data_IF_072164824792
#
_entry.id   IF_072164824792
#
_cell.length_a   1.000
_cell.length_b   1.000
_cell.length_c   1.000
_cell.angle_alpha   90.00
_cell.angle_beta   90.00
_cell.angle_gamma   90.00
#
_symmetry.space_group_name_H-M   'P 1'
#
loop_
_entity.id
_entity.type
_entity.pdbx_description
1 polymer ?
#
# COMPACT_ATOMS: atom_id res chain seq x y z
N UNK A 1 12.27 4.01 -5.67
CA UNK A 1 13.30 2.84 -5.91
C UNK A 1 12.76 1.60 -5.96
N UNK A 2 12.25 0.83 -4.68
CA UNK A 2 11.01 -0.38 -4.50
C UNK A 2 10.30 -0.06 -5.40
N UNK A 3 9.04 0.57 -5.34
CA UNK A 3 8.27 0.43 -6.36
C UNK A 3 8.10 0.21 -7.55
N UNK A 4 9.49 1.15 -7.87
CA UNK A 4 9.89 0.90 -9.37
C UNK A 4 10.60 -0.24 -10.08
N UNK A 5 11.58 -0.54 -8.95
CA UNK A 5 12.03 -2.10 -9.20
C UNK A 5 10.95 -3.49 -9.23
N UNK A 6 9.90 -3.34 -8.06
CA UNK A 6 8.93 -3.97 -7.93
C UNK A 6 7.82 -3.87 -8.95
N UNK A 7 7.74 -2.72 -9.98
CA UNK A 7 6.82 -2.69 -11.06
C UNK A 7 7.44 -3.69 -12.27
N UNK A 8 8.69 -3.56 -12.68
CA UNK A 8 9.43 -4.86 -13.22
C UNK A 8 9.45 -5.92 -13.01
N UNK A 9 8.75 -6.82 -12.17
CA UNK A 9 8.54 -8.21 -11.20
C UNK A 9 6.75 -8.14 -11.31
N UNK A 10 6.16 -6.88 -11.50
CA UNK A 10 5.01 -7.40 -11.74
C UNK A 10 4.80 -7.75 -13.05
N UNK A 11 5.55 -6.67 -13.80
CA UNK A 11 5.31 -7.07 -15.45
C UNK A 11 5.70 -8.29 -16.17
N UNK A 12 6.70 -9.14 -15.07
CA UNK A 12 7.56 -10.33 -15.29
C UNK A 12 6.38 -11.44 -14.30
N UNK A 13 5.29 -11.07 -14.04
CA UNK A 13 4.88 -12.03 -12.66
C UNK A 13 4.97 -13.39 -12.96
N UNK A 14 4.93 -14.18 -14.23
CA UNK A 14 4.67 -15.50 -14.80
C UNK A 14 6.44 -15.95 -14.21
N UNK A 15 7.09 -14.80 -14.53
CA UNK A 15 8.69 -15.62 -14.55
C UNK A 15 9.27 -15.44 -13.31
N UNK A 16 8.83 -14.36 -12.36
CA UNK A 16 8.95 -14.09 -11.05
C UNK A 16 8.75 -15.65 -10.13
N UNK A 17 7.50 -15.83 -10.56
CA UNK A 17 7.08 -16.86 -10.00
C UNK A 17 7.38 -18.14 -10.31
N UNK A 18 8.51 -18.20 -11.04
CA UNK A 18 9.23 -19.34 -11.47
C UNK A 18 7.90 -20.25 -12.58
N UNK A 19 7.44 -19.75 -13.43
CA UNK A 19 6.49 -20.32 -14.03
C UNK A 19 5.02 -20.47 -13.68
N UNK A 20 4.16 -21.02 -14.56
CA UNK A 20 3.24 -22.22 -14.41
C UNK A 20 2.26 -23.06 -13.49
N UNK A 21 1.49 -22.82 -12.89
CA UNK A 21 1.28 -24.12 -12.69
C UNK A 21 0.06 -24.95 -13.44
N UNK A 22 -0.58 -24.39 -14.12
CA UNK A 22 -2.05 -23.67 -15.18
C UNK A 22 -2.70 -23.01 -14.82
N UNK A 23 -2.62 -22.87 -13.82
CA UNK A 23 -3.69 -21.63 -12.76
C UNK A 23 -3.69 -20.36 -13.54
N UNK A 24 -4.69 -19.46 -13.28
CA UNK A 24 -4.63 -18.11 -13.38
C UNK A 24 -3.72 -17.16 -12.81
N UNK A 25 -3.18 -16.34 -13.45
CA UNK A 25 -1.63 -15.36 -12.84
C UNK A 25 -3.38 -13.67 -12.76
N UNK A 26 -2.64 -13.25 -11.49
CA UNK A 26 -3.23 -12.04 -11.38
C UNK A 26 -2.30 -10.86 -12.56
N UNK A 27 -2.66 -9.97 -13.17
CA UNK A 27 -1.45 -9.18 -14.04
C UNK A 27 -1.50 -7.77 -13.94
N UNK A 28 -0.66 -7.55 -14.17
CA UNK A 28 -0.53 -6.15 -13.90
C UNK A 28 -0.72 -5.41 -15.23
N UNK A 29 -1.92 -4.57 -15.43
CA UNK A 29 -2.44 -3.44 -16.10
C UNK A 29 -1.63 -2.35 -16.05
N UNK A 30 -1.10 -1.70 -17.26
CA UNK A 30 0.15 -0.90 -17.40
C UNK A 30 -1.00 0.39 -18.00
N UNK A 31 -1.46 0.93 -17.09
CA UNK A 31 -2.31 2.65 -17.48
C UNK A 31 -2.07 3.73 -17.69
N UNK A 32 -0.77 3.68 -16.84
CA UNK A 32 -0.50 5.30 -16.69
C UNK A 32 -0.77 5.48 -15.36
N UNK A 33 -0.01 6.53 -14.33
CA UNK A 33 -0.77 7.29 -13.13
C UNK A 33 -0.92 8.35 -14.02
N UNK A 34 -1.78 8.94 -13.27
CA UNK A 34 -1.39 10.63 -13.45
C UNK A 34 -2.01 10.92 -11.82
N UNK A 35 -0.72 12.21 -10.96
CA UNK A 35 -1.29 13.39 -10.05
C UNK A 35 -1.27 14.30 -10.23
N UNK A 36 -2.70 15.00 -9.70
CA UNK A 36 -3.21 15.99 -9.67
C UNK A 36 -2.41 17.32 -8.86
N UNK A 37 -1.80 18.47 -9.44
CA UNK A 37 -1.17 19.42 -8.73
C UNK A 37 -2.01 19.66 -7.31
N UNK A 38 -1.22 19.60 -6.40
CA UNK A 38 -2.29 20.15 -5.31
C UNK A 38 -1.03 20.85 -4.06
N UNK A 39 -1.51 21.94 -3.26
CA UNK A 39 -0.72 22.84 -2.87
C UNK A 39 0.13 21.78 -1.65
N UNK A 40 -0.65 20.76 -1.19
CA UNK A 40 0.30 19.38 -0.10
C UNK A 40 1.03 18.67 -0.66
N UNK A 41 1.19 18.76 -2.09
CA UNK A 41 2.58 17.83 -2.07
C UNK A 41 3.09 18.03 -3.47
N UNK A 42 4.39 18.76 -3.12
CA UNK A 42 5.66 18.79 -3.95
C UNK A 42 5.59 18.45 -5.14
N UNK A 43 5.32 18.38 -6.07
CA UNK A 43 5.95 17.71 -7.56
C UNK A 43 7.29 18.12 -7.87
N UNK A 44 7.73 19.17 -7.54
CA UNK A 44 9.28 19.20 -7.99
C UNK A 44 9.65 17.90 -7.07
N UNK A 45 9.69 17.94 -6.18
CA UNK A 45 10.42 16.70 -5.09
C UNK A 45 9.90 15.78 -5.48
N UNK A 46 8.77 15.46 -5.92
CA UNK A 46 8.62 14.03 -6.44
C UNK A 46 9.06 13.90 -8.13
N UNK A 47 8.88 14.80 -8.84
CA UNK A 47 9.59 14.77 -9.69
C UNK A 47 11.07 14.65 -9.90
N UNK A 48 12.06 14.88 -9.02
CA UNK A 48 13.68 14.85 -8.99
C UNK A 48 13.75 13.75 -8.27
N UNK A 49 12.66 13.02 -7.48
CA UNK A 49 12.87 11.42 -7.05
C UNK A 49 12.97 10.20 -8.33
N UNK A 50 12.21 10.90 -9.58
CA UNK A 50 11.93 10.37 -10.73
C UNK A 50 12.92 10.18 -11.43
N UNK A 51 13.57 11.55 -11.86
CA UNK A 51 14.74 11.49 -12.27
C UNK A 51 15.72 10.82 -12.05
N UNK A 52 16.26 10.61 -10.45
CA UNK A 52 17.02 10.40 -9.74
C UNK A 52 17.00 8.71 -9.85
N UNK A 53 15.81 8.41 -10.12
CA UNK A 53 15.58 6.72 -10.17
C UNK A 53 15.35 6.09 -12.10
N UNK A 54 15.01 7.18 -12.98
CA UNK A 54 14.92 6.84 -13.92
C UNK A 54 13.73 6.96 -14.34
N UNK A 55 12.78 7.18 -13.29
CA UNK A 55 10.93 7.09 -13.88
C UNK A 55 10.46 7.67 -14.57
N UNK A 56 10.16 7.42 -16.00
CA UNK A 56 9.74 8.35 -17.12
C UNK A 56 8.50 8.83 -16.55
N UNK A 57 8.61 10.46 -16.80
CA UNK A 57 7.21 11.23 -16.74
C UNK A 57 6.75 12.13 -18.02
N UNK A 58 5.82 12.85 -17.52
CA UNK A 58 5.62 13.74 -18.61
C UNK A 58 4.16 15.05 -17.41
N UNK A 59 5.14 16.37 -17.58
CA UNK A 59 3.95 17.86 -17.07
C UNK A 59 3.19 17.89 -17.48
N UNK A 60 2.00 17.90 -17.44
CA UNK A 60 0.55 17.89 -18.10
C UNK A 60 0.02 19.31 -17.75
N UNK A 61 0.45 20.17 -18.22
CA UNK A 61 -1.08 22.12 -17.91
C UNK A 61 -2.35 21.40 -18.06
N UNK A 62 -2.77 22.47 -17.51
CA UNK A 62 -4.57 21.95 -17.31
C UNK A 62 -5.43 21.75 -18.56
N UNK A 63 -4.50 22.66 -20.23
CA UNK A 63 -5.17 22.48 -20.84
C UNK A 63 -4.69 21.27 -21.72
N UNK A 64 -3.22 20.60 -21.54
CA UNK A 64 -3.03 19.32 -21.89
C UNK A 64 -3.86 18.25 -21.41
N UNK A 65 -4.31 18.43 -19.85
CA UNK A 65 -5.22 17.38 -19.06
C UNK A 65 -6.35 17.84 -20.06
N UNK A 66 -7.08 18.40 -19.94
CA UNK A 66 -8.62 18.72 -20.85
C UNK A 66 -8.27 17.88 -22.27
N UNK A 67 -7.21 17.97 -23.03
CA UNK A 67 -6.94 17.40 -24.11
C UNK A 67 -7.07 15.75 -24.32
N UNK A 68 -6.09 15.77 -23.08
CA UNK A 68 -5.67 14.37 -23.11
C UNK A 68 -6.85 13.23 -22.34
N UNK A 69 -7.23 13.55 -21.44
CA UNK A 69 -8.57 13.08 -20.40
C UNK A 69 -9.23 14.11 -20.40
N UNK A 70 -10.08 14.19 -21.39
CA UNK A 70 -11.16 15.57 -21.20
C UNK A 70 -12.27 15.30 -20.11
N UNK A 71 -12.92 13.71 -19.69
CA UNK A 71 -13.49 13.17 -18.65
C UNK A 71 -13.47 13.51 -17.55
N UNK A 72 -11.91 14.27 -17.38
CA UNK A 72 -11.41 15.05 -15.87
C UNK A 72 -12.14 16.42 -15.92
N UNK A 73 -12.50 16.64 -14.60
CA UNK A 73 -12.41 18.45 -14.65
C UNK A 73 -11.18 18.93 -14.23
N UNK A 74 -10.85 20.43 -14.82
CA UNK A 74 -9.40 20.85 -14.35
C UNK A 74 -9.77 21.62 -13.57
N UNK A 75 -10.88 22.01 -12.73
CA UNK A 75 -10.74 22.86 -11.35
C UNK A 75 -10.19 22.13 -9.97
N UNK A 76 -9.79 24.00 -9.42
CA UNK A 76 -9.13 23.70 -8.39
C UNK A 76 -9.99 24.02 -7.02
N UNK A 77 -9.93 22.72 -6.36
CA UNK A 77 -10.71 22.73 -5.23
C UNK A 77 -10.38 22.65 -3.67
N UNK A 78 -8.73 22.75 -3.57
CA UNK A 78 -7.83 22.95 -2.69
C UNK A 78 -8.21 23.92 -1.71
N UNK A 79 -8.29 23.68 -0.26
CA UNK A 79 -8.43 22.68 0.41
C UNK A 79 -9.24 21.50 0.19
N UNK A 80 -8.88 20.14 0.45
CA UNK A 80 -10.24 19.45 0.74
C UNK A 80 -11.20 19.82 1.63
N UNK A 81 -12.69 19.47 1.41
CA UNK A 81 -14.21 19.93 2.33
C UNK A 81 -14.74 18.96 2.79
N UNK A 82 -15.56 18.92 3.91
CA UNK A 82 -16.28 17.77 4.07
C UNK A 82 -17.51 17.99 2.94
N UNK A 83 -17.99 17.20 2.46
CA UNK A 83 -18.93 17.02 1.53
C UNK A 83 -20.34 17.42 2.33
N UNK A 84 -20.37 17.43 3.53
CA UNK A 84 -21.75 17.52 3.84
C UNK A 84 -21.56 19.09 4.48
N UNK A 85 -20.85 20.24 3.51
CA UNK A 85 -20.55 21.49 3.52
C UNK A 85 -21.19 22.38 2.61
N UNK A 86 -21.59 23.45 2.93
CA UNK A 86 -22.05 24.31 1.21
C UNK A 86 -20.60 24.43 0.68
N UNK A 87 -19.47 24.64 1.05
CA UNK A 87 -18.09 25.13 0.51
C UNK A 87 -17.41 23.99 0.02
N UNK A 88 -17.93 22.57 0.23
CA UNK A 88 -17.87 21.43 -1.12
C UNK A 88 -18.22 22.02 -2.58
N UNK A 89 -19.56 22.61 -2.34
CA UNK A 89 -20.36 22.98 -4.04
C UNK A 89 -19.61 24.17 -5.01
N UNK A 90 -18.87 25.05 -3.99
CA UNK A 90 -18.50 26.24 -4.38
C UNK A 90 -17.94 25.83 -5.75
N UNK A 91 -17.93 26.87 -6.66
CA UNK A 91 -17.36 27.08 -7.87
C UNK A 91 -15.62 26.87 -8.00
N UNK A 92 -14.51 26.16 -8.37
CA UNK A 92 -13.35 25.90 -8.51
C UNK A 92 -12.72 27.26 -8.65
N UNK A 93 -11.71 27.37 -7.89
CA UNK A 93 -10.95 28.74 -7.37
C UNK A 93 -9.32 28.70 -9.00
N UNK A 94 -9.49 28.03 -9.53
CA UNK A 94 -9.04 28.35 -10.77
C UNK A 94 -8.69 26.83 -11.48
N UNK A 95 -7.50 26.56 -11.97
CA UNK A 95 -7.51 25.33 -12.69
C UNK A 95 -6.10 24.59 -12.01
N UNK A 96 -6.05 23.47 -12.37
CA UNK A 96 -4.66 22.26 -12.08
C UNK A 96 -4.53 21.72 -13.36
N UNK A 97 -3.03 21.33 -13.65
CA UNK A 97 -2.47 20.03 -14.14
C UNK A 97 -1.96 19.36 -13.49
N UNK A 98 -1.02 18.75 -13.92
CA UNK A 98 -0.41 17.36 -12.94
C UNK A 98 0.64 16.53 -13.53
N UNK A 99 1.24 15.60 -13.14
CA UNK A 99 2.51 14.89 -14.10
C UNK A 99 1.62 13.46 -13.78
N UNK A 100 1.99 13.16 -15.26
CA UNK A 100 1.34 11.44 -15.48
C UNK A 100 2.93 10.73 -15.82
N UNK A 101 2.45 9.37 -15.02
CA UNK A 101 4.02 8.42 -15.59
C UNK A 101 3.36 7.08 -16.66
N UNK A 102 4.04 6.88 -17.57
CA UNK A 102 3.00 6.16 -18.25
C UNK A 102 3.26 4.36 -17.81
N UNK A 103 4.55 4.40 -16.86
CA UNK A 103 4.84 3.18 -16.77
C UNK A 103 3.99 2.52 -14.95
N UNK A 104 3.00 3.77 -14.47
CA UNK A 104 2.57 3.14 -13.93
C UNK A 104 1.09 2.39 -14.04
N UNK A 105 0.63 1.70 -13.08
CA UNK A 105 -0.38 0.90 -13.67
C UNK A 105 -0.97 -0.03 -11.91
N UNK A 106 -1.73 -0.90 -12.23
CA UNK A 106 -2.45 -1.50 -10.76
C UNK A 106 -2.77 -3.01 -11.42
N UNK A 107 -2.35 -4.09 -10.11
CA UNK A 107 -2.47 -5.52 -10.17
C UNK A 107 -4.24 -5.63 -10.39
N UNK A 108 -5.06 -6.55 -11.20
CA UNK A 108 -6.21 -6.57 -11.55
C UNK A 108 -7.17 -7.26 -9.97
N UNK A 109 -6.04 -8.37 -9.06
CA UNK A 109 -6.84 -8.95 -8.52
C UNK A 109 -6.03 -9.40 -7.34
N UNK A 110 -5.72 -8.29 -5.89
CA UNK A 110 -4.84 -8.84 -4.99
C UNK A 110 -4.32 -10.22 -4.34
N UNK A 111 -5.76 -10.66 -4.31
CA UNK A 111 -6.08 -12.00 -3.89
C UNK A 111 -5.17 -13.07 -4.68
N UNK A 112 -6.03 -13.21 -6.50
CA UNK A 112 -4.92 -14.12 -7.04
C UNK A 112 -3.73 -13.82 -6.86
N UNK A 113 -3.18 -12.71 -6.48
CA UNK A 113 -1.22 -12.52 -6.76
C UNK A 113 -1.07 -13.27 -5.34
N UNK A 114 -1.39 -13.34 -3.73
CA UNK A 114 -1.38 -13.83 -3.02
C UNK A 114 -1.51 -15.29 -3.57
N UNK A 115 -2.76 -15.74 -3.46
CA UNK A 115 -2.59 -17.29 -3.90
C UNK A 115 -1.25 -17.82 -5.28
N UNK A 116 -1.27 -16.73 -6.47
CA UNK A 116 -0.10 -17.44 -7.39
C UNK A 116 1.51 -17.34 -6.32
N UNK A 117 1.36 -16.12 -5.35
CA UNK A 117 2.79 -16.58 -4.53
C UNK A 117 2.80 -17.54 -3.48
N UNK A 118 1.51 -17.95 -3.08
CA UNK A 118 1.49 -19.09 -2.23
C UNK A 118 1.35 -20.52 -2.70
N UNK A 119 0.98 -20.54 -3.96
CA UNK A 119 1.76 -21.59 -5.12
C UNK A 119 2.62 -21.54 -5.27
N UNK A 120 3.53 -20.96 -5.78
CA UNK A 120 4.82 -20.85 -6.29
C UNK A 120 5.75 -21.21 -4.65
N UNK A 121 5.46 -20.93 -3.35
CA UNK A 121 6.27 -21.11 -2.43
C UNK A 121 6.06 -22.62 -2.00
N UNK A 122 5.07 -23.25 -2.41
CA UNK A 122 4.46 -24.84 -1.98
C UNK A 122 5.64 -25.53 -3.10
N UNK A 123 5.31 -25.35 -4.22
CA UNK A 123 6.28 -25.86 -5.08
C UNK A 123 7.95 -26.12 -4.80
N UNK A 124 8.52 -25.06 -3.58
CA UNK A 124 9.44 -24.49 -3.46
C UNK A 124 9.67 -25.20 -1.75
N UNK A 125 8.70 -25.74 -1.38
CA UNK A 125 8.79 -26.52 -0.78
C UNK A 125 7.79 -25.76 0.73
N UNK A 126 7.51 -25.14 0.62
CA UNK A 126 6.47 -24.02 2.02
C UNK A 126 5.48 -25.12 2.38
N UNK A 127 5.06 -24.96 3.55
CA UNK A 127 3.49 -25.27 4.01
C UNK A 127 2.81 -24.70 4.13
N UNK A 128 1.72 -24.14 4.01
CA UNK A 128 0.64 -23.02 4.91
C UNK A 128 -0.52 -23.77 5.79
N UNK A 129 -1.04 -23.37 6.96
CA UNK A 129 -1.56 -23.89 8.02
C UNK A 129 -2.67 -23.18 7.99
N UNK A 130 -3.78 -22.72 7.17
CA UNK A 130 -5.76 -21.63 7.35
C UNK A 130 -5.62 -22.49 8.74
N UNK A 131 -6.96 -21.18 9.07
CA UNK A 131 -7.35 -21.35 10.35
C UNK A 131 -6.88 -21.72 11.33
N UNK A 132 -5.50 -21.24 11.77
CA UNK A 132 -4.90 -21.44 13.16
C UNK A 132 -4.29 -19.97 13.49
N UNK A 133 -4.53 -19.46 14.82
CA UNK A 133 -4.50 -18.26 15.17
C UNK A 133 -3.25 -18.84 16.68
N UNK A 134 -1.79 -17.95 15.92
CA UNK A 134 -1.29 -17.59 17.09
C UNK A 134 -1.12 -17.48 18.27
N UNK A 135 -1.10 -18.30 19.58
CA UNK A 135 -1.69 -17.87 20.83
C UNK A 135 -0.03 -17.60 21.76
N UNK A 136 0.87 -17.81 21.44
CA UNK A 136 2.44 -17.46 21.86
C UNK A 136 3.86 -17.89 21.15
N UNK A 137 4.47 -17.20 21.50
CA UNK A 137 5.69 -17.27 20.74
C UNK A 137 6.57 -17.88 22.41
N UNK A 138 7.51 -18.76 21.51
CA UNK A 138 8.53 -19.96 22.29
C UNK A 138 9.50 -19.19 22.22
N UNK A 139 10.20 -18.93 23.39
CA UNK A 139 11.47 -18.59 23.57
C UNK A 139 12.48 -19.12 24.92
N UNK A 140 13.95 -18.96 24.32
CA UNK A 140 14.38 -19.62 25.72
C UNK A 140 16.29 -19.05 25.33
N UNK A 141 16.69 -17.69 26.33
CA UNK A 141 18.10 -17.63 26.09
C UNK A 141 17.97 -16.33 25.00
N UNK A 142 16.64 -16.01 24.81
CA UNK A 142 16.51 -14.47 24.19
C UNK A 142 16.16 -14.49 22.90
N UNK A 143 16.37 -16.10 22.44
CA UNK A 143 15.79 -16.72 21.21
C UNK A 143 14.50 -17.27 20.66
N UNK A 144 14.16 -17.26 19.78
CA UNK A 144 12.62 -17.80 19.31
C UNK A 144 13.15 -19.46 19.03
N UNK A 145 12.05 -20.17 19.50
CA UNK A 145 12.12 -21.66 19.29
C UNK A 145 11.02 -21.86 18.65
N UNK A 146 10.21 -20.99 18.50
CA UNK A 146 8.70 -20.97 16.93
C UNK A 146 7.50 -20.80 18.47
N UNK A 147 6.55 -21.12 17.37
CA UNK A 147 5.34 -20.51 17.88
C UNK A 147 4.08 -21.97 18.53
N UNK A 148 3.28 -21.50 19.10
CA UNK A 148 2.23 -22.34 19.94
C UNK A 148 0.89 -21.70 19.40
N UNK A 149 0.42 -22.45 19.05
CA UNK A 149 -1.52 -22.33 18.01
C UNK A 149 -2.49 -22.51 19.05
N UNK A 150 -3.93 -22.25 18.74
CA UNK A 150 -4.64 -21.79 19.50
C UNK A 150 -5.32 -23.20 19.94
N UNK A 151 -5.28 -24.56 19.24
CA UNK A 151 -5.60 -25.97 19.27
C UNK A 151 -4.43 -26.52 19.97
N UNK A 152 -3.47 -25.86 21.13
CA UNK A 152 -2.03 -26.51 21.47
C UNK A 152 -0.83 -26.49 20.46
N UNK A 153 -0.92 -26.80 19.74
CA UNK A 153 -0.02 -27.57 18.32
C UNK A 153 1.28 -26.55 18.61
N UNK A 154 2.41 -27.05 18.61
CA UNK A 154 3.62 -26.41 18.49
C UNK A 154 4.59 -26.59 17.27
N UNK A 155 4.55 -25.32 16.78
CA UNK A 155 5.64 -25.68 15.49
C UNK A 155 6.87 -24.85 15.84
N UNK A 156 7.71 -25.85 15.31
CA UNK A 156 9.00 -25.06 16.08
C UNK A 156 10.08 -24.52 14.71
N UNK A 157 10.75 -23.42 15.10
CA UNK A 157 11.36 -22.67 13.88
C UNK A 157 12.45 -22.44 14.80
N UNK A 158 13.87 -22.18 14.09
CA UNK A 158 14.65 -21.26 14.97
C UNK A 158 14.30 -19.71 14.24
N UNK A 159 13.68 -19.28 13.05
CA UNK A 159 13.59 -17.94 12.14
C UNK A 159 11.96 -17.53 12.64
N UNK A 160 11.40 -16.35 13.17
CA UNK A 160 10.12 -16.72 12.98
C UNK A 160 9.63 -14.94 12.52
N UNK A 161 9.00 -14.91 11.62
CA UNK A 161 8.43 -13.18 10.84
C UNK A 161 7.15 -13.33 11.26
N UNK A 162 6.90 -11.70 11.63
CA UNK A 162 5.62 -11.41 11.77
C UNK A 162 4.96 -10.44 10.72
N UNK A 163 4.18 -10.87 10.03
CA UNK A 163 3.62 -10.44 8.58
C UNK A 163 2.37 -10.23 9.00
N UNK A 164 1.62 -10.20 9.97
CA UNK A 164 -0.04 -10.20 10.51
C UNK A 164 -0.48 -8.96 10.29
N UNK A 165 -0.06 -8.36 9.53
CA UNK A 165 -0.89 -6.84 8.80
C UNK A 165 -1.69 -6.17 10.60
N UNK A 166 -2.87 -5.73 10.14
CA UNK A 166 -3.25 -4.94 12.05
C UNK A 166 -3.25 -5.88 12.80
N UNK A 167 -2.67 -7.56 13.00
CA UNK A 167 -2.74 -8.14 14.41
C UNK A 167 -1.06 -7.72 14.77
N UNK A 168 -0.09 -7.19 13.93
CA UNK A 168 1.28 -7.08 14.21
C UNK A 168 1.69 -6.68 15.65
N UNK A 169 0.80 -5.90 16.31
CA UNK A 169 0.41 -5.41 17.13
C UNK A 169 0.89 -6.87 18.63
N UNK A 170 -0.05 -6.84 18.34
CA UNK A 170 -0.53 -8.62 19.38
C UNK A 170 0.69 -9.73 19.14
N UNK A 171 0.97 -9.67 17.98
CA UNK A 171 2.09 -10.59 17.75
C UNK A 171 3.23 -10.56 18.25
N UNK A 172 3.45 -9.46 18.28
CA UNK A 172 4.70 -7.94 19.07
C UNK A 172 4.93 -8.42 20.25
N UNK A 173 3.62 -7.92 20.97
CA UNK A 173 3.61 -8.46 22.28
C UNK A 173 3.51 -10.20 22.99
N UNK A 174 3.40 -10.74 22.18
CA UNK A 174 3.50 -12.72 22.31
C UNK A 174 5.12 -12.86 21.80
N UNK A 175 5.16 -12.19 21.29
CA UNK A 175 6.70 -12.51 21.18
C UNK A 175 7.56 -11.07 22.32
N UNK A 176 7.28 -10.68 23.17
CA UNK A 176 7.91 -9.60 24.09
C UNK A 176 8.98 -8.53 23.70
N UNK A 177 8.19 -8.00 22.31
CA UNK A 177 9.15 -7.14 21.24
C UNK A 177 8.62 -5.35 21.41
N UNK A 178 7.60 -4.84 21.98
CA UNK A 178 6.52 -3.87 22.00
C UNK A 178 7.74 -3.31 22.12
N UNK A 179 8.63 -2.97 23.33
CA UNK A 179 9.49 -1.75 23.72
C UNK A 179 10.71 -1.69 22.97
N UNK A 180 10.42 -2.62 21.72
CA UNK A 180 11.74 -2.56 20.73
C UNK A 180 11.80 -0.93 19.94
N UNK A 181 10.65 -0.99 19.76
CA UNK A 181 10.46 -0.14 18.39
C UNK A 181 10.00 1.14 18.99
N UNK A 182 10.61 2.00 17.93
CA UNK A 182 10.74 3.81 18.11
C UNK A 182 9.23 4.27 17.13
N UNK A 183 9.35 3.02 16.23
CA UNK A 183 8.16 3.51 15.26
C UNK A 183 6.85 2.59 15.33
N UNK A 184 6.21 2.89 16.43
CA UNK A 184 4.85 2.32 16.37
C UNK A 184 3.94 1.46 15.40
N UNK A 185 3.16 0.83 15.44
CA UNK A 185 2.08 0.86 14.44
C UNK A 185 0.61 1.04 15.04
N UNK A 186 -0.62 1.17 14.16
CA UNK A 186 -1.36 1.00 14.63
C UNK A 186 -2.62 0.68 13.71
N UNK A 187 -3.87 0.11 13.68
CA UNK A 187 -4.74 -0.63 13.61
C UNK A 187 -5.74 0.71 12.76
N UNK A 188 -5.99 0.94 11.32
CA UNK A 188 -6.71 1.98 10.59
C UNK A 188 -7.59 1.26 9.87
N UNK A 189 -9.26 1.37 10.44
CA UNK A 189 -10.26 1.37 9.19
C UNK A 189 -10.57 2.36 7.75
N UNK A 190 -10.42 1.38 6.81
CA UNK A 190 -10.47 1.74 5.99
C UNK A 190 -11.92 1.06 4.46
N UNK A 191 -12.36 2.21 4.04
CA UNK A 191 -13.18 1.64 2.71
C UNK A 191 -12.53 2.40 1.67
N UNK A 192 -12.94 1.10 0.48
CA UNK A 192 -12.82 1.60 -0.80
C UNK A 192 -13.78 1.13 -1.64
N UNK A 193 -14.08 2.07 -2.33
CA UNK A 193 -15.71 2.21 -3.56
C UNK A 193 -15.81 1.64 -4.45
N UNK A 194 -16.42 1.54 -5.10
CA UNK A 194 -17.02 0.94 -6.83
C UNK A 194 -18.36 1.86 -7.00
N UNK A 195 -18.25 2.42 -7.85
CA UNK A 195 -19.08 2.89 -8.77
C UNK A 195 -19.82 3.05 -10.05
N UNK A 196 -20.84 2.59 -11.04
CA UNK A 196 -20.34 2.78 -13.04
C UNK A 196 -19.72 3.41 -13.05
N UNK A 197 -18.82 3.00 -14.29
CA UNK A 197 -18.07 3.48 -14.92
C UNK A 197 -18.98 4.30 -15.72
N UNK A 198 -18.13 5.70 -16.36
CA UNK A 198 -18.70 6.42 -17.88
C UNK A 198 -18.17 5.27 -19.20
N UNK A 199 -18.96 5.99 -19.98
CA UNK A 199 -18.79 5.25 -21.06
C UNK A 199 -16.71 5.68 -21.88
N UNK A 200 -16.69 6.81 -20.93
CA UNK A 200 -15.44 7.27 -21.59
C UNK A 200 -14.08 6.51 -20.48
N UNK A 201 -14.75 6.31 -19.45
CA UNK A 201 -13.75 5.45 -18.32
C UNK A 201 -13.86 3.87 -18.32
N UNK A 202 -12.49 3.70 -19.21
CA UNK A 202 -12.64 2.19 -19.65
C UNK A 202 -10.82 1.90 -18.73
N UNK A 203 -10.57 0.50 -18.85
CA UNK A 203 -9.81 -0.01 -17.91
C UNK A 203 -8.05 0.86 -18.33
N UNK A 204 -7.92 1.38 -19.48
CA UNK A 204 -6.76 1.75 -20.32
C UNK A 204 -6.50 3.46 -19.72
N UNK A 205 -7.86 4.47 -18.82
CA UNK A 205 -7.70 5.32 -18.47
C UNK A 205 -6.73 5.03 -17.16
N UNK A 206 -5.67 6.21 -17.20
CA UNK A 206 -4.67 6.47 -15.96
C UNK A 206 -5.42 5.93 -15.09
N UNK A 207 -4.98 5.57 -13.62
CA UNK A 207 -4.94 5.76 -11.97
C UNK A 207 -4.65 7.07 -11.72
N UNK A 208 -5.50 8.04 -11.11
CA UNK A 208 -5.40 9.63 -10.96
C UNK A 208 -5.54 9.25 -9.12
N UNK A 209 -4.44 9.98 -9.04
CA UNK A 209 -4.46 10.79 -7.58
C UNK A 209 -4.79 12.14 -7.41
N UNK A 210 -5.74 12.71 -6.69
CA UNK A 210 -6.60 13.61 -6.43
C UNK A 210 -6.44 14.42 -5.29
N UNK A 211 -4.99 14.74 -5.16
CA UNK A 211 -4.94 15.45 -3.53
C UNK A 211 -5.75 16.83 -3.43
N UNK A 212 -6.02 17.65 -4.28
CA UNK A 212 -6.82 18.63 -4.60
C UNK A 212 -8.54 18.71 -4.32
N UNK A 213 -8.95 17.25 -4.67
CA UNK A 213 -10.17 16.83 -4.04
C UNK A 213 -10.27 15.75 -2.49
N UNK A 214 -9.06 15.27 -2.46
CA UNK A 214 -8.70 14.60 -0.91
C UNK A 214 -9.23 13.01 -1.59
N UNK A 215 -8.74 12.34 -2.66
CA UNK A 215 -9.51 11.39 -3.44
C UNK A 215 -8.18 10.63 -4.32
N UNK A 216 -8.70 8.99 -4.83
CA UNK A 216 -7.89 8.33 -5.65
C UNK A 216 -8.97 7.84 -6.17
N UNK A 217 -8.79 7.49 -7.69
CA UNK A 217 -9.69 6.80 -8.57
C UNK A 217 -8.94 6.19 -9.86
N UNK A 218 -9.37 4.34 -10.30
CA UNK A 218 -8.98 4.46 -11.34
C UNK A 218 -10.44 3.25 -11.92
N UNK A 219 -9.98 2.94 -13.49
CA UNK A 219 -10.87 1.72 -13.60
C UNK A 219 -10.76 0.41 -13.34
N UNK A 220 -11.64 -0.39 -13.24
CA UNK A 220 -11.71 -1.83 -13.21
C UNK A 220 -12.26 -2.37 -14.60
N UNK A 221 -11.17 -3.53 -14.27
CA UNK A 221 -11.61 -4.69 -15.63
C UNK A 221 -13.38 -5.15 -15.83
N UNK A 222 -13.83 -4.64 -14.86
CA UNK A 222 -15.76 -4.57 -14.64
C UNK A 222 -16.23 -3.68 -15.72
N UNK A 223 -15.17 -2.23 -15.86
CA UNK A 223 -16.13 -1.05 -16.68
C UNK A 223 -16.40 -0.42 -15.22
N UNK A 224 -15.93 -0.51 -14.25
CA UNK A 224 -16.57 0.20 -12.77
C UNK A 224 -15.33 1.24 -12.68
N UNK A 225 -15.77 2.69 -11.62
CA UNK A 225 -14.52 3.08 -11.19
C UNK A 225 -14.93 2.61 -9.76
N UNK A 226 -13.43 2.15 -9.67
CA UNK A 226 -12.94 2.10 -8.04
C UNK A 226 -12.17 3.63 -7.85
N UNK A 227 -13.30 3.51 -6.22
CA UNK A 227 -12.63 5.02 -5.61
C UNK A 227 -12.11 4.67 -4.09
N UNK A 228 -11.15 5.47 -3.71
CA UNK A 228 -10.67 5.37 -2.06
C UNK A 228 -10.26 6.68 -2.30
N UNK A 229 -10.16 7.13 -0.73
CA UNK A 229 -9.73 8.60 0.12
C UNK A 229 -8.11 8.63 0.02
N UNK A 230 -7.79 9.44 0.19
CA UNK A 230 -6.10 9.91 0.52
C UNK A 230 -5.91 10.40 2.02
N UNK A 231 -6.95 10.26 2.72
CA UNK A 231 -6.71 10.57 4.32
C UNK A 231 -6.77 12.17 4.59
N UNK A 232 -7.53 13.07 3.93
CA UNK A 232 -7.37 14.56 3.94
C UNK A 232 -7.94 15.23 5.05
N UNK A 233 -7.11 16.15 5.73
CA UNK A 233 -7.48 16.46 7.20
C UNK A 233 -8.95 16.70 7.43
N UNK A 234 -10.00 16.80 6.85
CA UNK A 234 -11.33 17.40 6.60
C UNK A 234 -12.08 15.95 7.07
N UNK A 235 -11.26 14.29 6.61
CA UNK A 235 -11.88 13.50 7.12
C UNK A 235 -11.62 12.68 8.16
N UNK A 236 -12.43 12.17 8.96
CA UNK A 236 -11.82 11.44 9.86
C UNK A 236 -11.14 10.35 10.04
N UNK A 237 -10.21 9.66 10.58
CA UNK A 237 -9.83 8.83 10.40
C UNK A 237 -9.76 7.92 11.85
N UNK A 238 -10.47 6.41 10.98
CA UNK A 238 -11.32 5.95 12.56
C UNK A 238 -10.33 4.68 12.97
N UNK A 239 -9.14 5.32 13.91
CA UNK A 239 -8.52 4.41 14.49
C UNK A 239 -9.03 3.14 15.54
N UNK A 240 -8.76 2.12 15.49
CA UNK A 240 -9.26 0.48 16.35
C UNK A 240 -7.76 0.80 17.26
N UNK A 241 -8.47 -0.42 18.56
CA UNK A 241 -7.63 -0.23 19.43
C UNK A 241 -7.49 -1.77 19.33
N UNK A 242 -8.47 -2.86 19.03
CA UNK A 242 -8.64 -3.95 18.25
C UNK A 242 -8.68 -3.92 17.02
N UNK A 243 -8.61 -4.33 15.81
CA UNK A 243 -8.43 -4.84 14.62
C UNK A 243 -9.63 -5.84 14.52
N UNK A 244 -10.39 -6.11 15.11
CA UNK A 244 -11.41 -7.08 14.86
C UNK A 244 -12.44 -6.47 15.36
N UNK A 245 -12.66 -5.46 15.92
CA UNK A 245 -13.85 -4.70 16.31
C UNK A 245 -14.40 -3.49 15.81
N UNK A 246 -14.57 -4.06 14.56
CA UNK A 246 -15.08 -2.79 13.49
C UNK A 246 -15.91 -4.00 12.79
N UNK A 247 -16.95 -2.92 12.13
CA UNK A 247 -17.89 -3.54 10.80
C UNK A 247 -17.18 -3.81 9.45
N UNK A 248 -17.33 -4.81 8.79
CA UNK A 248 -17.19 -4.54 7.36
C UNK A 248 -18.04 -4.27 6.52
N UNK A 249 -18.59 -3.63 6.87
CA UNK A 249 -20.21 -2.74 5.72
C UNK A 249 -19.79 -1.56 5.59
N UNK A 250 -19.55 -1.53 4.24
CA UNK A 250 -19.44 0.12 3.92
C UNK A 250 -20.28 1.16 4.61
N UNK A 251 -19.75 2.38 4.99
CA UNK A 251 -20.39 3.50 5.32
C UNK A 251 -21.05 4.23 4.40
N UNK A 252 -22.42 4.70 4.78
CA UNK A 252 -22.72 6.08 3.75
C UNK A 252 -22.05 7.17 3.84
N UNK A 253 -21.66 7.57 5.17
CA UNK A 253 -20.51 9.04 4.95
C UNK A 253 -19.43 8.78 4.44
N UNK A 254 -18.53 7.65 4.09
CA UNK A 254 -17.52 7.37 4.04
C UNK A 254 -17.74 7.56 2.07
N UNK A 255 -18.88 6.59 2.31
CA UNK A 255 -19.12 6.25 0.66
C UNK A 255 -19.23 7.78 -0.10
N UNK A 256 -20.06 8.77 0.45
CA UNK A 256 -20.48 10.12 -0.14
C UNK A 256 -19.25 11.15 0.07
N UNK A 257 -18.30 10.60 0.82
CA UNK A 257 -17.13 11.97 1.00
C UNK A 257 -16.37 11.44 -0.34
N UNK A 258 -16.27 9.95 -0.63
CA UNK A 258 -15.13 9.96 -1.58
C UNK A 258 -15.52 9.50 -2.98
N UNK A 259 -17.45 9.46 -2.97
CA UNK A 259 -17.83 9.17 -4.09
C UNK A 259 -18.40 10.45 -4.93
N UNK A 260 -18.70 12.14 -4.03
CA UNK A 260 -18.61 12.68 -4.86
C UNK A 260 -18.12 13.81 -5.33
N UNK A 261 -17.03 13.86 -4.57
CA UNK A 261 -15.71 14.33 -4.71
C UNK A 261 -15.02 13.24 -6.38
N UNK A 262 -15.15 12.26 -6.80
CA UNK A 262 -14.62 11.55 -7.88
C UNK A 262 -15.52 12.13 -8.85
N UNK A 263 -17.23 12.28 -8.44
CA UNK A 263 -18.24 13.36 -9.15
C UNK A 263 -17.97 14.34 -9.37
N UNK A 264 -17.35 15.26 -8.60
CA UNK A 264 -17.21 16.70 -9.23
C UNK A 264 -15.51 16.74 -9.87
N UNK A 265 -14.92 15.68 -10.09
CA UNK A 265 -14.03 15.64 -10.90
C UNK A 265 -13.97 14.62 -11.95
N UNK A 266 -14.77 13.91 -11.98
CA UNK A 266 -15.59 13.29 -13.05
C UNK A 266 -16.96 13.40 -13.56
N UNK A 267 -17.13 14.57 -13.88
CA UNK A 267 -18.71 15.44 -13.99
C UNK A 267 -19.95 14.38 -14.56
N UNK A 268 -19.65 13.25 -15.53
CA UNK A 268 -20.29 12.22 -16.10
C UNK A 268 -20.16 11.19 -14.80
N UNK A 269 -19.83 11.17 -14.12
CA UNK A 269 -19.42 10.00 -12.79
C UNK A 269 -21.25 10.02 -12.35
N UNK A 270 -21.92 8.92 -12.29
CA UNK A 270 -23.08 8.59 -11.49
C UNK A 270 -22.74 8.15 -10.11
N UNK A 271 -23.28 8.93 -9.02
CA UNK A 271 -23.32 8.12 -7.66
C UNK A 271 -24.35 7.26 -7.30
N UNK A 272 -24.49 6.09 -7.30
CA UNK A 272 -25.49 5.32 -6.38
C UNK A 272 -25.98 5.82 -5.32
N UNK A 273 -27.21 5.68 -4.59
CA UNK A 273 -27.64 6.04 -3.24
C UNK A 273 -27.03 5.10 -2.07
N UNK A 274 -26.91 4.32 -2.74
CA UNK A 274 -26.50 3.06 -1.75
C UNK A 274 -25.11 2.76 -1.91
N UNK A 275 -24.22 2.51 -0.82
CA UNK A 275 -22.24 1.72 -0.82
C UNK A 275 -22.58 0.86 -1.60
N UNK A 276 -21.26 0.48 -2.55
CA UNK A 276 -20.80 -0.65 -3.08
C UNK A 276 -19.75 -0.95 -2.74
N UNK A 277 -18.71 -1.06 -1.93
CA UNK A 277 -17.20 -1.37 -1.76
C UNK A 277 -16.91 -2.64 -0.77
N UNK A 278 -15.46 -2.39 -0.35
CA UNK A 278 -15.11 -3.26 0.64
C UNK A 278 -14.92 -2.53 1.96
N UNK A 279 -14.67 -2.91 3.00
CA UNK A 279 -13.78 -2.05 4.53
C UNK A 279 -12.60 -3.09 4.45
N UNK A 280 -11.77 -2.69 5.13
CA UNK A 280 -10.38 -3.43 5.13
C UNK A 280 -9.74 -2.22 6.65
N UNK A 281 -8.60 -3.23 7.09
CA UNK A 281 -8.24 -2.50 8.57
C UNK A 281 -6.62 -2.55 8.25
N UNK A 282 -5.99 -1.08 7.98
CA UNK A 282 -4.61 -1.04 7.78
C UNK A 282 -3.73 -0.90 8.32
N UNK A 283 -2.82 -1.39 8.71
CA UNK A 283 -1.77 -1.45 9.85
C UNK A 283 -0.19 -0.58 9.41
N UNK A 284 -1.14 0.72 10.07
CA UNK A 284 -0.27 2.12 9.64
C UNK A 284 1.00 1.94 10.71
N UNK A 285 1.69 2.26 10.05
CA UNK A 285 2.97 2.97 11.00
C UNK A 285 2.78 4.00 11.46
N UNK A 286 4.00 4.41 12.79
CA UNK A 286 3.52 6.26 12.90
C UNK A 286 4.23 7.68 12.29
N UNK A 287 4.96 6.79 10.96
CA UNK A 287 5.20 7.87 9.74
C UNK A 287 4.91 7.16 8.66
N UNK A 288 3.85 6.40 8.01
CA UNK A 288 3.34 6.12 7.14
C UNK A 288 4.14 5.23 6.26
N UNK A 289 6.15 4.84 6.84
CA UNK A 289 6.41 4.44 6.33
C UNK A 289 6.60 2.43 6.73
N UNK A 290 6.57 1.45 6.19
CA UNK A 290 6.95 0.06 6.74
C UNK A 290 7.81 -0.03 7.35
N UNK A 291 7.80 -1.17 8.26
CA UNK A 291 9.16 -1.35 9.07
C UNK A 291 9.32 -3.16 8.89
N UNK A 292 10.79 -2.99 8.03
CA UNK A 292 11.44 -4.09 7.64
C UNK A 292 12.50 -4.75 8.58
N UNK A 293 12.30 -5.43 9.22
CA UNK A 293 13.31 -4.91 10.72
C UNK A 293 13.88 -6.70 11.09
N UNK A 294 15.13 -6.45 11.65
CA UNK A 294 15.25 -7.45 13.45
C UNK A 294 14.32 -7.04 14.30
N UNK A 295 14.21 -7.74 15.30
CA UNK A 295 14.04 -7.04 16.76
C UNK A 295 15.10 -7.09 17.72
N UNK A 296 15.05 -7.01 18.81
CA UNK A 296 15.80 -7.30 20.03
C UNK A 296 16.22 -8.82 20.67
N UNK A 297 14.44 -9.26 19.88
CA UNK A 297 14.59 -10.81 19.77
C UNK A 297 15.18 -11.95 18.53
N UNK A 298 16.42 -12.48 19.46
CA UNK A 298 16.76 -13.03 18.16
C UNK A 298 15.87 -14.44 17.25
N UNK A 299 16.54 -13.85 16.01
CA UNK A 299 15.56 -14.77 15.23
C UNK A 299 14.11 -14.74 15.23
N UNK A 300 13.23 -13.25 15.73
CA UNK A 300 12.13 -12.54 15.24
C UNK A 300 12.39 -11.55 14.70
N UNK A 301 11.64 -11.69 13.63
CA UNK A 301 11.78 -10.56 12.17
C UNK A 301 10.44 -9.55 11.83
N UNK A 302 10.49 -8.35 11.45
CA UNK A 302 8.78 -7.84 11.02
C UNK A 302 9.44 -7.13 9.85
N UNK A 303 7.89 -7.62 9.07
CA UNK A 303 7.31 -7.19 7.88
C UNK A 303 6.18 -6.56 8.31
N UNK A 304 5.82 -5.40 8.77
CA UNK A 304 4.70 -4.53 9.26
C UNK A 304 4.64 -2.73 9.25
N UNK A 305 3.45 -2.27 9.23
CA UNK A 305 3.14 -1.09 9.39
C UNK A 305 3.38 -0.57 7.54
N UNK A 306 2.33 -1.42 6.90
CA UNK A 306 2.05 -1.17 5.32
C UNK A 306 1.41 -0.53 5.23
N UNK A 307 1.00 0.43 6.17
CA UNK A 307 0.03 2.05 6.15
C UNK A 307 -0.98 2.01 4.22
N UNK A 308 -1.16 0.83 4.13
CA UNK A 308 -1.96 0.50 2.88
C UNK A 308 -1.61 0.91 1.67
N UNK A 309 -0.37 0.84 1.49
CA UNK A 309 0.32 1.13 0.24
C UNK A 309 1.64 0.32 -0.19
N UNK A 310 1.39 -0.63 0.78
CA UNK A 310 2.99 -1.70 0.90
C UNK A 310 2.71 -2.52 -0.55
N UNK A 311 1.23 -3.34 -1.41
CA UNK A 311 1.05 -3.92 -2.14
C UNK A 311 1.54 -3.99 -3.00
N UNK A 312 1.86 -2.89 -4.02
CA UNK A 312 2.96 -2.52 -4.81
C UNK A 312 3.93 -2.69 -4.57
N UNK A 313 5.02 -3.00 -3.57
CA UNK A 313 6.44 -3.36 -3.10
C UNK A 313 6.29 -5.25 -2.94
N UNK A 314 5.36 -5.53 -2.77
CA UNK A 314 5.25 -6.91 -2.37
C UNK A 314 6.41 -8.03 -3.08
N UNK A 315 6.26 -7.97 -4.47
CA UNK A 315 7.65 -8.76 -4.62
C UNK A 315 9.34 -8.53 -4.15
N UNK A 316 9.39 -7.05 -4.42
CA UNK A 316 10.65 -7.22 -4.06
C UNK A 316 11.09 -7.15 -2.40
N UNK A 317 9.72 -6.45 -1.38
CA UNK A 317 9.71 -6.98 0.03
C UNK A 317 10.25 -8.48 0.25
N UNK A 318 9.80 -9.23 -0.68
CA UNK A 318 10.05 -10.79 -0.56
C UNK A 318 11.58 -10.92 0.03
N UNK A 319 11.89 -10.62 -1.10
CA UNK A 319 13.80 -10.32 -1.52
C UNK A 319 14.49 -9.92 -0.27
N UNK A 320 13.76 -8.04 -0.12
CA UNK A 320 15.07 -7.55 1.21
C UNK A 320 14.27 -8.58 2.52
N UNK A 321 13.56 -9.10 2.66
CA UNK A 321 13.24 -9.62 3.82
C UNK A 321 14.16 -10.94 4.07
N UNK A 322 14.03 -11.64 2.96
CA UNK A 322 15.23 -12.71 2.78
C UNK A 322 16.60 -12.27 3.43
N UNK A 323 17.00 -11.45 2.27
CA UNK A 323 18.69 -10.97 2.72
C UNK A 323 18.56 -10.64 4.02
N UNK A 324 17.63 -9.25 4.61
CA UNK A 324 18.10 -9.38 6.25
C UNK A 324 18.05 -10.64 6.98
N UNK A 325 17.37 -11.40 6.60
CA UNK A 325 17.35 -12.34 7.93
C UNK A 325 18.45 -13.08 7.89
N UNK A 326 19.51 -13.52 6.10
CA UNK A 326 20.11 -14.31 5.72
C UNK A 326 21.59 -13.10 6.71
N UNK A 327 21.55 -12.32 6.35
CA UNK A 327 22.63 -11.49 6.73
C UNK A 327 22.95 -11.64 8.22
N UNK A 328 21.77 -11.61 9.09
CA UNK A 328 21.95 -11.46 10.58
C UNK A 328 21.74 -12.33 11.02
N UNK A 329 21.51 -13.60 10.66
CA UNK A 329 21.72 -15.37 11.13
C UNK A 329 22.77 -15.41 10.95
N UNK A 330 24.00 -14.63 9.69
CA UNK A 330 25.08 -14.92 9.73
C UNK A 330 25.98 -14.33 10.15
N UNK A 331 26.07 -13.26 11.35
CA UNK A 331 26.00 -12.59 12.15
C UNK A 331 26.14 -11.22 12.01
N UNK A 332 25.58 -10.27 11.38
CA UNK A 332 25.50 -9.28 11.02
C UNK A 332 24.51 -8.48 11.99
N UNK A 333 25.26 -7.50 12.26
CA UNK A 333 24.47 -6.77 13.64
C UNK A 333 23.66 -5.50 12.13
N UNK A 334 22.72 -5.73 11.84
CA UNK A 334 21.85 -4.60 10.82
C UNK A 334 21.66 -3.44 11.60
N UNK A 335 21.63 -3.35 13.01
CA UNK A 335 21.66 -2.04 13.95
C UNK A 335 22.74 -1.36 13.50
N UNK A 336 23.63 -1.30 13.35
CA UNK A 336 25.39 -0.56 13.72
C UNK A 336 25.67 -1.03 11.89
N UNK A 337 25.35 -2.08 11.39
CA UNK A 337 25.85 -1.60 9.84
C UNK A 337 24.56 -2.31 9.12
N UNK A 338 23.69 -1.75 8.65
CA UNK A 338 22.51 -1.92 7.94
C UNK A 338 22.64 -2.53 6.75
N UNK A 339 21.99 -3.65 6.54
CA UNK A 339 22.07 -4.78 4.92
C UNK A 339 21.58 -3.80 3.82
N UNK A 340 22.44 -3.90 2.88
CA UNK A 340 22.15 -3.60 1.67
C UNK A 340 21.83 -4.43 0.81
N UNK A 341 21.07 -4.21 0.32
CA UNK A 341 20.24 -5.09 -1.19
C UNK A 341 20.61 -4.47 -2.14
N UNK A 342 21.26 -5.06 -3.60
CA UNK A 342 21.59 -4.44 -4.78
C UNK A 342 19.67 -4.82 -5.48
N UNK A 343 19.56 -4.24 -6.01
CA UNK A 343 18.23 -4.34 -7.14
C UNK A 343 18.56 -4.32 -8.53
N UNK A 344 17.84 -5.90 -8.98
CA UNK A 344 18.47 -5.97 -10.27
C UNK A 344 17.89 -5.51 -11.83
N UNK A 345 16.83 -4.78 -11.41
CA UNK A 345 16.32 -4.19 -12.28
C UNK A 345 16.70 -2.58 -12.41
N UNK A 346 16.33 -1.78 -11.61
CA UNK A 346 17.20 -1.00 -11.40
C UNK A 346 18.11 0.14 -11.17
N UNK A 347 19.46 -1.01 -10.91
CA UNK A 347 20.55 -1.18 -10.31
C UNK A 347 21.01 0.06 -9.32
N UNK A 348 20.42 -0.16 -8.44
CA UNK A 348 19.96 0.93 -7.35
C UNK A 348 20.27 -0.33 -6.11
N UNK A 349 20.46 0.72 -4.97
CA UNK A 349 20.75 -0.45 -3.63
C UNK A 349 19.59 -0.13 -2.73
N UNK A 350 19.05 -1.30 -2.21
CA UNK A 350 18.10 -0.49 -1.23
C UNK A 350 18.42 -0.89 0.17
N UNK A 351 19.00 0.18 1.04
CA UNK A 351 19.40 0.52 2.25
C UNK A 351 18.42 0.31 3.11
N UNK A 352 18.36 -0.85 4.05
CA UNK A 352 17.32 -1.63 4.67
C UNK A 352 17.18 -0.53 6.19
N UNK A 353 18.54 0.72 6.54
CA UNK A 353 18.29 1.44 7.68
C UNK A 353 16.90 2.13 7.47
N UNK A 354 16.62 2.51 6.40
CA UNK A 354 15.49 3.50 5.66
C UNK A 354 13.95 3.01 6.11
N UNK A 355 13.91 1.38 6.51
CA UNK A 355 12.87 0.37 7.15
C UNK A 355 13.09 0.08 7.98
N UNK A 356 13.96 0.60 9.13
CA UNK A 356 14.98 -0.04 10.70
C UNK A 356 13.25 0.60 11.45
N UNK A 357 12.95 -0.28 12.59
CA UNK A 357 12.15 -0.09 13.71
C UNK A 357 12.73 1.08 14.83
N UNK A 358 13.98 1.59 14.61
CA UNK A 358 14.79 2.40 15.61
C UNK A 358 15.20 3.79 14.42
N UNK A 359 14.80 3.28 13.50
CA UNK A 359 14.66 5.05 12.57
C UNK A 359 14.57 6.28 12.69
N UNK A 360 15.06 7.45 12.48
CA UNK A 360 13.91 8.30 12.67
C UNK A 360 12.41 9.05 12.37
N UNK A 361 11.79 8.90 12.98
CA UNK A 361 10.48 9.12 11.42
C UNK A 361 10.51 9.82 10.55
N UNK A 362 10.34 9.55 9.45
CA UNK A 362 10.30 10.07 7.84
C UNK A 362 9.37 11.33 7.97
N UNK A 363 9.69 12.30 7.02
CA UNK A 363 8.92 12.77 7.03
C UNK A 363 7.96 12.84 5.69
N UNK A 364 6.50 12.15 5.69
CA UNK A 364 6.12 11.77 4.70
C UNK A 364 4.57 12.51 4.73
N UNK A 365 3.48 12.37 3.71
CA UNK A 365 2.41 13.20 3.22
C UNK A 365 1.27 13.04 5.41
N UNK A 366 1.86 11.75 5.47
CA UNK A 366 1.08 10.84 6.41
C UNK A 366 -0.42 10.35 5.95
N UNK A 367 0.01 9.75 5.00
CA UNK A 367 -1.68 9.49 3.56
C UNK A 367 -1.14 8.37 3.30
N UNK A 368 -2.16 7.30 2.96
CA UNK A 368 -1.84 6.23 1.82
C UNK A 368 -0.88 6.51 0.70
N UNK A 369 -0.64 7.42 -0.07
CA UNK A 369 0.36 8.22 -0.45
C UNK A 369 1.36 8.12 -0.72
N UNK A 370 1.95 8.08 0.75
CA UNK A 370 3.33 7.90 1.52
C UNK A 370 4.38 9.57 1.59
#
# INVERSE_FOLDING_TARGET
VTAWESKHRWEAWEDYLGGRDGGRLARFHRTGGLCLDSPNQSAEKVLGLFDQVGVPYEVWSPEDLRLRLPLVDTGRHYPPKPVAEDAFWDEPTGSIGGYWTPDAGFVDDPAFAAHNLMVAAQRLGASFRFGATVTGVRKEGGRVLGVTLDDGTRLDSPVLVNAAGPHSGVVNELAGALEDFRITTRPLRQEVHEIPGVTAYSPGVPLVADLDLGTYFRGTPAGNILVGGTEPECDPLVWLDDPDDTSLTPTQEIYEAQTYRVARRVPEATVPPRPRGIVGVYDVSSDWVPIYDRTSVDGYYVAIGTSGNQFKNAPVVGELMARLIGAVEDGQDHDTDPVQVPLAHTGHVADLSHYSRLRTPAATSGTVMG
#
